data_IF_020029479758
#
_entry.id   IF_020029479758
#
_cell.length_a   1.000
_cell.length_b   1.000
_cell.length_c   1.000
_cell.angle_alpha   90.00
_cell.angle_beta   90.00
_cell.angle_gamma   90.00
#
_symmetry.space_group_name_H-M   'P 1'
#
loop_
_entity.id
_entity.type
_entity.pdbx_description
1 polymer ?
#
# COMPACT_ATOMS: atom_id res chain seq x y z
N UNK A 1 -5.29 -0.79 -5.50
CA UNK A 1 -3.79 -1.62 -5.10
C UNK A 1 -4.23 -1.97 -3.63
N UNK A 2 -3.24 -3.32 -3.74
CA UNK A 2 -3.29 -4.10 -2.30
C UNK A 2 -2.21 -3.61 -1.25
N UNK A 3 -2.40 -4.00 0.34
CA UNK A 3 -0.77 -3.64 0.80
C UNK A 3 0.30 -4.32 0.48
N UNK A 4 0.11 -5.57 0.02
CA UNK A 4 1.48 -6.51 -0.50
C UNK A 4 2.17 -5.48 -1.67
N UNK A 5 1.07 -5.26 -2.29
CA UNK A 5 1.97 -4.07 -3.73
C UNK A 5 2.37 -2.74 -3.24
N UNK A 6 1.58 -2.08 -2.18
CA UNK A 6 1.77 -1.00 -1.57
C UNK A 6 3.16 -0.30 -2.06
N UNK A 7 4.72 -1.11 -1.68
CA UNK A 7 5.79 -1.16 -1.62
C UNK A 7 6.58 -1.10 -3.07
N UNK A 8 5.70 -1.57 -4.20
CA UNK A 8 6.49 -1.87 -5.67
C UNK A 8 5.54 -1.59 -6.64
N UNK A 9 4.24 -1.24 -6.51
CA UNK A 9 3.51 -0.86 -7.54
C UNK A 9 4.40 0.12 -8.00
N UNK A 10 5.05 1.41 -7.67
CA UNK A 10 5.26 3.04 -8.47
C UNK A 10 6.77 2.91 -9.04
N UNK A 11 7.57 1.29 -9.22
CA UNK A 11 8.31 1.28 -10.06
C UNK A 11 8.29 1.48 -11.28
N UNK A 12 7.02 0.97 -12.06
CA UNK A 12 6.90 1.41 -13.49
C UNK A 12 5.10 2.19 -13.62
N UNK A 13 5.44 2.32 -15.14
CA UNK A 13 3.94 2.99 -15.47
C UNK A 13 3.23 3.72 -14.95
N UNK A 14 4.12 4.40 -14.15
CA UNK A 14 3.80 6.13 -13.95
C UNK A 14 4.46 7.38 -14.37
N UNK A 15 4.33 8.35 -14.40
CA UNK A 15 5.11 9.45 -14.38
C UNK A 15 5.44 10.02 -13.16
N UNK A 16 6.37 10.64 -12.51
CA UNK A 16 6.25 11.45 -10.89
C UNK A 16 6.42 12.79 -10.72
N UNK A 17 6.09 13.11 -9.96
CA UNK A 17 6.54 14.88 -9.42
C UNK A 17 6.14 14.77 -8.02
N UNK A 18 7.13 15.38 -7.41
CA UNK A 18 7.21 16.21 -6.22
C UNK A 18 6.30 17.03 -5.93
N UNK A 19 5.38 16.66 -4.97
CA UNK A 19 4.03 17.30 -4.25
C UNK A 19 4.49 17.93 -3.06
N UNK A 20 3.28 18.28 -2.25
CA UNK A 20 3.66 19.18 -1.31
C UNK A 20 3.99 18.25 0.17
N UNK A 21 4.73 19.05 0.98
CA UNK A 21 5.13 18.69 2.29
C UNK A 21 4.24 19.01 3.33
N UNK A 22 3.49 17.79 4.12
CA UNK A 22 2.84 18.16 5.03
C UNK A 22 3.34 17.78 6.08
N UNK A 23 2.67 18.43 7.20
CA UNK A 23 2.80 18.11 8.81
C UNK A 23 1.40 17.43 9.39
N UNK A 24 1.96 16.12 9.48
CA UNK A 24 0.36 15.17 9.77
C UNK A 24 0.88 14.71 11.12
N UNK A 25 -0.04 14.72 12.47
CA UNK A 25 0.49 14.51 13.59
C UNK A 25 1.64 14.53 14.24
N UNK A 26 2.41 15.77 13.72
CA UNK A 26 3.62 15.82 13.99
C UNK A 26 4.82 15.73 13.38
N UNK A 27 4.48 14.53 12.09
CA UNK A 27 5.50 13.68 11.21
C UNK A 27 4.92 14.61 9.91
N UNK A 28 6.59 14.80 9.44
CA UNK A 28 6.42 15.69 8.22
C UNK A 28 6.64 14.06 7.41
N UNK A 29 5.54 14.72 6.19
CA UNK A 29 5.08 13.41 5.09
C UNK A 29 5.57 14.82 4.08
N UNK A 30 6.36 13.82 3.54
CA UNK A 30 6.64 14.41 1.52
C UNK A 30 5.63 13.63 0.54
N UNK A 31 4.77 14.14 -0.02
CA UNK A 31 4.02 13.51 -1.28
C UNK A 31 4.74 13.53 -2.44
N UNK A 32 4.54 12.20 -3.05
CA UNK A 32 4.95 11.98 -4.47
C UNK A 32 3.42 12.05 -5.25
N UNK A 33 3.76 12.47 -6.58
CA UNK A 33 2.08 12.62 -7.24
C UNK A 33 2.73 11.74 -8.30
N UNK A 34 2.09 10.39 -8.28
CA UNK A 34 2.07 9.45 -9.66
C UNK A 34 1.31 9.80 -10.65
N UNK A 35 0.88 9.55 -11.82
CA UNK A 35 0.32 9.84 -12.90
C UNK A 35 0.49 8.25 -13.88
N UNK A 36 -0.66 7.91 -13.93
CA UNK A 36 -0.60 6.60 -14.59
C UNK A 36 -0.16 7.13 -15.95
N UNK A 37 0.76 6.07 -17.16
CA UNK A 37 1.12 6.56 -18.31
C UNK A 37 0.54 5.88 -19.24
N UNK A 38 -0.36 5.01 -18.87
CA UNK A 38 -1.85 4.00 -19.56
C UNK A 38 -2.73 4.98 -19.84
N UNK A 39 -3.18 5.60 -20.47
CA UNK A 39 -4.48 6.10 -20.89
C UNK A 39 -5.38 5.31 -20.89
N UNK A 40 -5.43 3.94 -20.48
CA UNK A 40 -6.87 2.87 -20.12
C UNK A 40 -6.47 2.89 -18.58
N UNK A 41 -5.72 3.35 -17.96
CA UNK A 41 -5.62 3.66 -16.39
C UNK A 41 -7.06 3.99 -15.84
N UNK A 42 -7.60 3.15 -14.93
CA UNK A 42 -8.54 3.66 -14.30
C UNK A 42 -8.63 4.48 -13.22
N UNK A 43 -7.11 4.58 -12.74
CA UNK A 43 -6.58 5.73 -11.92
C UNK A 43 -6.63 7.23 -12.91
N UNK A 44 -6.67 7.91 -11.98
CA UNK A 44 -6.63 9.71 -12.75
C UNK A 44 -4.81 9.70 -12.15
N UNK A 45 -5.01 9.51 -11.03
CA UNK A 45 -3.79 10.12 -10.29
C UNK A 45 -3.11 9.46 -8.69
N UNK A 46 -2.60 8.88 -8.03
CA UNK A 46 -1.74 8.43 -6.70
C UNK A 46 -0.50 9.45 -6.10
N UNK A 47 -1.44 9.97 -4.49
CA UNK A 47 -0.54 10.65 -3.81
C UNK A 47 0.27 9.19 -3.33
N UNK A 48 1.34 9.35 -3.19
CA UNK A 48 2.70 8.59 -2.40
C UNK A 48 2.84 9.47 -1.19
N UNK A 49 2.51 9.18 0.19
CA UNK A 49 3.11 10.27 1.00
C UNK A 49 4.34 9.38 1.97
N UNK A 50 5.16 10.11 2.11
CA UNK A 50 6.56 9.09 2.81
C UNK A 50 7.03 9.77 3.64
N UNK A 51 7.24 9.43 5.05
CA UNK A 51 7.66 9.86 5.69
C UNK A 51 9.14 10.12 5.79
N UNK A 52 9.39 11.50 5.78
CA UNK A 52 10.51 11.96 5.83
C UNK A 52 11.79 11.46 6.83
N UNK A 53 11.69 11.29 7.60
CA UNK A 53 12.47 11.19 8.57
C UNK A 53 12.75 9.15 8.62
N UNK A 54 12.06 8.32 8.38
CA UNK A 54 12.16 7.13 8.05
C UNK A 54 12.18 6.40 6.86
N UNK A 55 11.87 7.25 5.92
CA UNK A 55 11.92 7.12 4.26
C UNK A 55 10.56 6.16 3.67
N UNK A 56 9.96 5.87 4.93
CA UNK A 56 8.84 5.10 4.96
C UNK A 56 7.78 5.28 4.23
N UNK A 57 6.90 4.47 3.22
CA UNK A 57 5.63 4.51 3.46
C UNK A 57 4.75 5.26 4.35
N UNK A 58 4.30 6.72 4.30
CA UNK A 58 2.74 6.75 5.64
C UNK A 58 1.35 6.05 4.98
N UNK A 59 1.20 6.87 3.71
CA UNK A 59 -0.50 6.54 3.15
C UNK A 59 -0.07 6.41 1.39
N UNK A 60 -1.14 6.08 1.12
CA UNK A 60 -1.53 5.98 -0.30
C UNK A 60 -2.84 6.74 -0.60
N UNK A 61 -2.90 7.40 -1.14
CA UNK A 61 -4.49 8.21 -1.65
C UNK A 61 -4.09 8.19 -3.08
N UNK A 62 -5.50 7.33 -3.41
CA UNK A 62 -5.84 6.94 -5.22
C UNK A 62 -7.18 7.86 -5.52
N UNK A 63 -7.54 8.71 -6.54
CA UNK A 63 -8.34 8.98 -7.43
C UNK A 63 -8.54 8.34 -8.22
N UNK A 64 -9.54 7.77 -8.65
CA UNK A 64 -10.13 7.23 -9.76
C UNK A 64 -10.67 8.19 -10.74
N UNK A 65 -10.40 8.05 -11.98
CA UNK A 65 -11.17 9.16 -13.36
C UNK A 65 -12.61 9.49 -12.70
N UNK A 66 -13.48 7.89 -11.97
CA UNK A 66 -14.64 8.51 -11.33
C UNK A 66 -14.88 9.41 -10.46
N UNK A 67 -13.47 10.11 -10.20
CA UNK A 67 -13.63 11.02 -8.80
C UNK A 67 -13.61 9.98 -7.19
N UNK A 68 -13.82 8.63 -7.10
CA UNK A 68 -13.77 7.85 -6.38
C UNK A 68 -12.26 8.20 -5.28
N UNK A 69 -12.05 8.06 -4.38
CA UNK A 69 -11.03 8.31 -3.56
C UNK A 69 -10.37 7.28 -2.80
N UNK A 70 -9.62 6.50 -2.93
CA UNK A 70 -9.36 5.50 -1.89
C UNK A 70 -7.75 5.99 -1.01
N UNK A 71 -8.14 5.62 0.42
CA UNK A 71 -6.82 6.15 1.08
C UNK A 71 -6.84 4.73 1.96
N UNK A 72 -4.94 4.26 1.77
CA UNK A 72 -4.72 3.35 2.35
C UNK A 72 -3.40 4.05 3.57
N UNK A 73 -3.65 3.96 4.99
CA UNK A 73 -2.96 4.25 5.85
C UNK A 73 -2.30 3.24 6.02
N UNK A 74 -0.91 3.23 6.50
CA UNK A 74 0.11 2.22 7.15
C UNK A 74 0.43 2.73 8.75
N UNK A 75 -0.36 2.25 9.37
CA UNK A 75 -0.23 2.46 10.72
C UNK A 75 1.16 1.41 11.72
N UNK A 76 1.02 0.40 11.12
CA UNK A 76 2.26 0.10 11.49
C UNK A 76 3.03 -0.71 10.70
N UNK A 77 4.58 -0.33 10.79
CA UNK A 77 5.74 -0.87 9.73
C UNK A 77 6.43 -1.97 10.65
N UNK A 78 6.63 -2.91 10.50
CA UNK A 78 8.09 -3.17 11.22
C UNK A 78 9.30 -4.40 10.14
N UNK A 79 10.25 -4.10 9.96
CA UNK A 79 11.55 -4.74 8.72
C UNK A 79 12.11 -4.95 9.56
N UNK A 80 12.59 -6.31 8.71
CA UNK A 80 13.40 -7.65 9.35
C UNK A 80 13.31 -8.76 10.40
N UNK A 81 11.60 -8.71 10.52
CA UNK A 81 11.03 -9.06 11.66
C UNK A 81 11.75 -11.23 11.53
N UNK A 82 11.78 -11.85 12.18
CA UNK A 82 11.59 -13.05 12.10
C UNK A 82 10.79 -13.87 12.22
N UNK A 83 10.35 -14.18 10.87
CA UNK A 83 8.58 -14.97 11.11
C UNK A 83 9.27 -16.16 10.78
N UNK A 84 8.11 -16.93 12.14
CA UNK A 84 8.21 -18.47 12.54
C UNK A 84 7.12 -18.89 10.68
N UNK A 85 7.86 -20.03 10.27
CA UNK A 85 7.73 -21.19 9.50
C UNK A 85 5.82 -21.29 10.04
N UNK A 86 5.81 -21.67 10.58
CA UNK A 86 4.17 -21.92 11.70
C UNK A 86 3.51 -20.64 11.03
N UNK A 87 4.05 -19.66 10.90
CA UNK A 87 3.12 -18.31 10.66
C UNK A 87 2.14 -19.00 9.19
N UNK A 88 2.95 -19.05 8.32
CA UNK A 88 2.52 -19.79 6.85
C UNK A 88 2.03 -20.91 6.45
N UNK A 89 1.43 -21.80 7.90
CA UNK A 89 1.96 -23.32 7.69
C UNK A 89 0.15 -23.10 8.27
N UNK A 90 -1.09 -23.49 7.44
CA UNK A 90 -2.37 -23.85 7.61
C UNK A 90 -2.05 -25.03 8.67
N UNK A 91 -2.80 -24.79 9.78
CA UNK A 91 -3.04 -26.08 10.22
C UNK A 91 -4.95 -26.45 10.95
N UNK A 92 -5.09 -27.24 10.05
CA UNK A 92 -6.80 -27.93 10.13
C UNK A 92 -6.91 -27.88 11.37
N UNK A 93 -6.19 -28.66 12.42
CA UNK A 93 -6.82 -28.98 13.83
C UNK A 93 -7.04 -27.86 14.43
N UNK A 94 -6.44 -26.53 14.11
CA UNK A 94 -6.72 -25.58 15.03
C UNK A 94 -8.33 -24.39 14.56
N UNK A 95 -8.98 -25.29 13.51
CA UNK A 95 -10.12 -24.81 12.96
C UNK A 95 -11.42 -26.31 13.14
N UNK A 96 -11.76 -26.90 13.68
CA UNK A 96 -12.30 -27.92 14.25
C UNK A 96 -13.78 -28.10 13.64
N UNK A 97 -14.26 -26.81 14.16
CA UNK A 97 -15.66 -26.69 13.69
C UNK A 97 -15.95 -25.84 11.85
N UNK A 98 -14.74 -25.78 11.38
CA UNK A 98 -15.17 -24.96 10.01
C UNK A 98 -15.06 -26.23 9.18
N UNK A 99 -15.77 -26.43 7.89
CA UNK A 99 -15.61 -26.62 6.71
C UNK A 99 -14.50 -26.25 5.87
N UNK A 100 -13.06 -26.75 5.88
CA UNK A 100 -12.06 -26.81 4.85
C UNK A 100 -12.07 -27.04 3.55
N UNK A 101 -12.33 -25.88 2.22
CA UNK A 101 -12.32 -26.60 1.53
C UNK A 101 -11.39 -26.36 0.74
N UNK A 102 -10.98 -27.42 -0.19
CA UNK A 102 -9.47 -27.93 -0.76
C UNK A 102 -10.15 -27.40 -2.28
N UNK A 103 -9.05 -26.80 -3.17
CA UNK A 103 -9.13 -26.78 -4.55
C UNK A 103 -8.54 -27.73 -5.43
N UNK A 104 -8.72 -28.85 -6.11
CA UNK A 104 -7.87 -29.46 -7.07
C UNK A 104 -7.02 -28.78 -7.80
#
# INVERSE_FOLDING_TARGET
ITPSKMLTFFNSGYKYNMDIVQNVKGRKIQYIKLAPTNSKDQRKEILLGIDVQTKHIYNLIETGKNGTKTTLTVNSFKTNQPLSKNQFTFVASKYPKYYINKLD
#
